data_IF_729378815187
#
_entry.id   IF_729378815187
#
_cell.length_a   1.000
_cell.length_b   1.000
_cell.length_c   1.000
_cell.angle_alpha   90.00
_cell.angle_beta   90.00
_cell.angle_gamma   90.00
#
_symmetry.space_group_name_H-M   'P 1'
#
loop_
_entity.id
_entity.type
_entity.pdbx_description
1 polymer ?
#
# COMPACT_ATOMS: atom_id res chain seq x y z
N UNK A 1 -80.71 -2.52 9.77
CA UNK A 1 -79.61 -3.34 9.70
C UNK A 1 -78.67 -2.90 9.27
N UNK A 2 -77.77 -1.96 10.15
CA UNK A 2 -76.52 -1.29 9.69
C UNK A 2 -75.09 -1.36 10.43
N UNK A 3 -74.75 -2.36 9.92
CA UNK A 3 -73.27 -2.03 10.50
C UNK A 3 -72.36 -2.22 9.44
N UNK A 4 -71.51 -0.90 10.31
CA UNK A 4 -70.58 -0.16 8.57
C UNK A 4 -68.94 -1.17 9.70
N UNK A 5 -68.51 -1.94 8.89
CA UNK A 5 -66.58 -2.21 9.02
C UNK A 5 -66.13 -1.83 8.18
N UNK A 6 -65.24 -0.60 8.73
CA UNK A 6 -63.82 -0.15 8.38
C UNK A 6 -62.73 -0.98 7.98
N UNK A 7 -62.20 -1.00 7.07
CA UNK A 7 -60.97 -1.80 7.09
C UNK A 7 -59.57 -1.64 7.83
N UNK A 8 -58.76 -2.52 8.35
CA UNK A 8 -58.00 -2.63 9.41
C UNK A 8 -56.62 -1.75 8.53
N UNK A 9 -56.33 -0.34 9.04
CA UNK A 9 -55.28 0.07 8.82
C UNK A 9 -53.49 -0.57 8.70
N UNK A 10 -52.87 -1.49 8.11
CA UNK A 10 -51.36 -1.12 7.83
C UNK A 10 -50.99 -0.98 9.35
N UNK A 11 -50.27 -2.19 9.67
CA UNK A 11 -49.09 -2.24 10.39
C UNK A 11 -47.76 -1.66 10.18
N UNK A 12 -47.45 -0.03 10.99
CA UNK A 12 -45.99 0.12 10.34
C UNK A 12 -44.73 -1.00 10.24
N UNK A 13 -44.20 -0.52 9.12
CA UNK A 13 -43.26 -1.55 9.00
C UNK A 13 -41.97 -1.04 9.91
N UNK A 14 -41.34 -1.93 10.52
CA UNK A 14 -40.41 -1.50 11.48
C UNK A 14 -39.22 -1.88 10.48
N UNK A 15 -38.68 -0.73 10.07
CA UNK A 15 -37.45 -0.60 9.43
C UNK A 15 -36.26 -0.82 11.01
N UNK A 16 -35.98 -2.10 10.54
CA UNK A 16 -34.68 -2.52 11.02
C UNK A 16 -33.84 -2.53 10.11
N UNK A 17 -32.87 -1.31 10.18
CA UNK A 17 -31.52 -1.16 9.71
C UNK A 17 -30.53 -2.81 10.29
N UNK A 18 -30.93 -4.07 10.45
CA UNK A 18 -30.13 -4.70 10.90
C UNK A 18 -28.80 -4.87 9.72
N UNK A 19 -27.27 -4.02 10.68
CA UNK A 19 -26.67 -4.65 9.75
C UNK A 19 -26.06 -5.83 9.49
N UNK A 20 -27.01 -6.85 8.55
CA UNK A 20 -27.12 -7.99 8.29
C UNK A 20 -25.54 -8.48 7.35
N UNK A 21 -24.79 -8.79 8.55
CA UNK A 21 -23.38 -9.27 7.32
C UNK A 21 -23.65 -9.86 6.50
N UNK A 22 -22.81 -9.92 5.02
CA UNK A 22 -23.22 -10.47 4.05
C UNK A 22 -23.49 -11.94 4.01
N UNK A 23 -23.81 -12.81 3.66
CA UNK A 23 -23.70 -14.12 3.05
C UNK A 23 -22.35 -14.14 2.18
N UNK A 24 -21.60 -15.48 2.35
CA UNK A 24 -20.28 -15.48 1.79
C UNK A 24 -20.76 -15.41 0.01
N UNK A 25 -21.85 -16.13 -0.56
CA UNK A 25 -22.24 -15.89 -1.71
C UNK A 25 -22.17 -14.64 -2.38
N UNK A 26 -22.77 -13.69 -1.40
CA UNK A 26 -22.99 -12.12 -1.52
C UNK A 26 -21.75 -11.35 -1.72
N UNK A 27 -20.81 -11.44 -0.60
CA UNK A 27 -19.09 -11.17 -0.87
C UNK A 27 -18.67 -11.61 -2.35
N UNK A 28 -18.76 -13.34 -2.15
CA UNK A 28 -17.94 -13.26 -3.59
C UNK A 28 -18.78 -12.31 -5.14
N UNK A 29 -19.79 -12.33 -5.07
CA UNK A 29 -20.43 -11.41 -5.94
C UNK A 29 -20.15 -10.14 -5.95
N UNK A 30 -20.14 -9.41 -4.71
CA UNK A 30 -19.78 -8.12 -4.37
C UNK A 30 -17.73 -8.32 -5.17
N UNK A 31 -17.44 -9.54 -4.70
CA UNK A 31 -15.90 -9.16 -4.99
C UNK A 31 -16.22 -9.17 -6.39
N UNK A 32 -16.76 -10.05 -7.38
CA UNK A 32 -16.43 -10.31 -8.96
C UNK A 32 -16.66 -8.92 -9.40
N UNK A 33 -17.42 -8.00 -8.83
CA UNK A 33 -17.57 -6.75 -9.77
C UNK A 33 -16.66 -5.92 -9.45
N UNK A 34 -15.43 -5.98 -8.82
CA UNK A 34 -14.42 -5.28 -8.01
C UNK A 34 -13.27 -5.64 -9.21
N UNK A 35 -12.99 -4.27 -10.27
CA UNK A 35 -12.44 -4.75 -11.23
C UNK A 35 -10.71 -4.40 -10.97
N UNK A 36 -10.03 -4.88 -10.48
CA UNK A 36 -8.89 -4.65 -10.25
C UNK A 36 -7.89 -4.06 -11.43
N UNK A 37 -6.96 -3.19 -11.84
CA UNK A 37 -6.38 -2.78 -13.22
C UNK A 37 -4.30 -3.77 -13.17
N UNK A 38 -4.70 -4.55 -13.74
CA UNK A 38 -2.85 -4.85 -13.68
C UNK A 38 -1.89 -4.12 -13.38
N UNK A 39 -2.41 -2.52 -14.01
CA UNK A 39 -1.42 -1.55 -13.75
C UNK A 39 -1.22 -0.94 -12.09
N UNK A 40 -2.35 -1.37 -11.48
CA UNK A 40 -2.60 -0.82 -10.61
C UNK A 40 -1.79 -1.75 -9.30
N UNK A 41 -2.22 -3.03 -9.41
CA UNK A 41 -1.79 -3.97 -8.80
C UNK A 41 -0.07 -3.78 -8.67
N UNK A 42 0.21 -3.76 -10.29
CA UNK A 42 1.73 -4.25 -10.28
C UNK A 42 2.34 -2.81 -8.99
N UNK A 43 1.97 -1.69 -9.64
CA UNK A 43 2.00 -0.36 -8.87
C UNK A 43 2.02 -0.94 -7.21
N UNK A 44 1.08 -1.16 -6.78
CA UNK A 44 0.85 -1.72 -5.66
C UNK A 44 2.31 -2.42 -5.17
N UNK A 45 2.48 -3.86 -5.54
CA UNK A 45 3.72 -4.51 -5.77
C UNK A 45 4.66 -3.86 -5.26
N UNK A 46 5.10 -2.80 -6.67
CA UNK A 46 6.20 -2.25 -6.64
C UNK A 46 6.51 -1.44 -5.34
N UNK A 47 5.12 -0.26 -4.82
CA UNK A 47 5.55 0.00 -3.54
C UNK A 47 6.10 -0.42 -2.50
N UNK A 48 5.77 -2.21 -2.55
CA UNK A 48 5.63 -3.16 -1.32
C UNK A 48 7.26 -3.82 -1.51
N UNK A 49 7.80 -3.96 -2.85
CA UNK A 49 9.36 -4.39 -2.66
C UNK A 49 10.02 -3.35 -2.39
N UNK A 50 9.69 -1.95 -2.52
CA UNK A 50 10.60 -0.98 -2.35
C UNK A 50 10.28 -0.25 -0.98
N UNK A 51 9.63 -0.76 -0.22
CA UNK A 51 8.97 0.10 0.99
C UNK A 51 9.63 -0.82 1.93
N UNK A 52 9.91 -2.21 1.61
CA UNK A 52 10.53 -3.51 2.41
C UNK A 52 11.74 -3.69 2.25
N UNK A 53 12.48 -2.64 1.25
CA UNK A 53 13.41 -2.86 1.34
C UNK A 53 13.93 -4.39 -0.15
N UNK A 54 12.83 -4.91 -0.62
CA UNK A 54 13.64 -5.99 -1.42
C UNK A 54 14.09 -5.85 -2.86
N UNK A 55 15.12 -5.15 -3.14
CA UNK A 55 15.79 -4.79 -4.10
C UNK A 55 16.18 -5.35 -5.28
N UNK A 56 16.56 -6.60 -5.34
CA UNK A 56 16.57 -7.92 -6.16
C UNK A 56 15.39 -8.28 -6.17
N UNK A 57 13.96 -8.34 -5.62
CA UNK A 57 12.97 -8.47 -6.26
C UNK A 57 12.18 -7.28 -6.89
N UNK A 58 12.75 -5.90 -6.53
CA UNK A 58 12.00 -4.57 -7.05
C UNK A 58 12.86 -5.15 -8.54
N UNK A 59 14.21 -5.15 -9.05
CA UNK A 59 14.81 -4.64 -10.21
C UNK A 59 13.86 -5.93 -11.00
N UNK A 60 14.36 -7.24 -10.56
CA UNK A 60 13.50 -8.15 -11.61
C UNK A 60 12.20 -7.85 -11.82
N UNK A 61 10.73 -7.41 -10.92
CA UNK A 61 9.49 -7.46 -11.08
C UNK A 61 9.25 -6.24 -11.82
N UNK A 62 10.78 -5.01 -12.02
CA UNK A 62 10.78 -4.11 -12.83
C UNK A 62 10.79 -4.19 -13.86
N UNK A 63 11.54 -5.44 -14.58
CA UNK A 63 11.82 -5.84 -15.35
C UNK A 63 11.00 -6.71 -16.41
N UNK A 64 9.63 -7.45 -15.50
CA UNK A 64 8.98 -8.74 -15.87
C UNK A 64 8.11 -8.18 -16.29
N UNK A 65 7.53 -6.48 -15.22
CA UNK A 65 6.37 -5.89 -15.33
C UNK A 65 6.25 -4.50 -16.36
N UNK A 66 7.25 -4.05 -16.49
CA UNK A 66 7.56 -2.87 -17.29
C UNK A 66 7.14 -1.51 -16.24
N UNK A 67 7.15 -1.82 -15.16
CA UNK A 67 6.82 -0.59 -14.12
C UNK A 67 7.40 -0.12 -13.80
N UNK A 68 7.92 1.34 -13.61
CA UNK A 68 9.26 2.10 -13.37
C UNK A 68 8.91 2.70 -11.59
N UNK A 69 9.32 2.05 -10.61
CA UNK A 69 9.39 2.44 -9.72
C UNK A 69 9.48 3.81 -9.18
N UNK A 70 9.02 4.77 -8.32
CA UNK A 70 8.68 5.71 -7.77
C UNK A 70 10.52 6.41 -7.68
N UNK A 71 11.04 5.83 -6.88
CA UNK A 71 12.02 6.21 -6.41
C UNK A 71 13.29 5.32 -6.73
N UNK A 72 14.67 5.85 -7.26
CA UNK A 72 15.42 5.23 -8.12
C UNK A 72 16.05 3.60 -6.97
N UNK A 73 16.20 2.64 -7.35
CA UNK A 73 16.19 1.17 -6.58
C UNK A 73 17.80 1.05 -6.22
N UNK A 74 18.80 2.12 -6.80
CA UNK A 74 20.12 2.18 -6.32
C UNK A 74 19.63 2.95 -5.12
N UNK A 75 19.09 3.52 -4.52
CA UNK A 75 19.20 4.26 -3.27
C UNK A 75 18.32 3.56 -2.30
N UNK A 76 17.84 2.17 -2.49
CA UNK A 76 17.42 1.57 -1.62
C UNK A 76 18.20 0.62 -0.61
N UNK A 77 19.61 0.58 -0.82
CA UNK A 77 20.58 0.14 -0.09
C UNK A 77 20.63 1.25 1.05
N UNK A 78 20.98 2.23 0.54
CA UNK A 78 20.95 3.17 2.12
C UNK A 78 20.03 3.13 3.48
N UNK A 79 18.69 3.17 2.17
CA UNK A 79 17.66 2.90 3.27
C UNK A 79 17.34 1.95 3.87
N UNK A 80 17.85 0.58 3.00
CA UNK A 80 18.08 -0.86 4.39
C UNK A 80 18.87 -0.78 5.11
N UNK A 81 19.87 -0.25 4.88
CA UNK A 81 21.59 -0.40 6.06
C UNK A 81 20.76 1.16 6.94
N UNK A 82 20.10 1.86 6.86
CA UNK A 82 19.62 2.82 7.87
C UNK A 82 18.58 2.31 8.85
N UNK A 83 17.69 1.58 7.80
CA UNK A 83 16.64 0.74 8.78
C UNK A 83 17.18 -0.33 9.82
N UNK A 84 17.85 -1.03 9.05
CA UNK A 84 18.75 -2.18 10.27
C UNK A 84 19.28 -1.85 10.76
N UNK A 85 19.96 -0.78 10.90
CA UNK A 85 20.93 -0.75 12.17
C UNK A 85 19.62 0.59 13.28
N UNK A 86 18.57 0.90 12.72
CA UNK A 86 17.80 1.53 13.74
C UNK A 86 17.03 -0.06 14.42
N UNK A 87 16.60 -0.83 13.27
CA UNK A 87 16.19 -2.17 14.23
C UNK A 87 17.09 -2.91 15.48
N UNK A 88 18.94 -2.69 15.16
CA UNK A 88 19.58 -3.06 15.39
C UNK A 88 20.28 -2.17 17.01
N UNK A 89 19.22 -1.26 17.06
CA UNK A 89 19.38 0.07 18.06
C UNK A 89 20.95 0.72 18.31
N UNK A 90 21.70 0.41 17.26
CA UNK A 90 22.79 1.06 16.76
C UNK A 90 23.06 2.61 16.42
N UNK A 91 22.16 3.49 16.97
CA UNK A 91 21.92 4.66 16.34
C UNK A 91 22.92 5.64 16.25
N UNK A 92 24.18 5.34 16.86
CA UNK A 92 25.50 6.44 16.72
C UNK A 92 26.18 5.92 15.84
N UNK A 93 26.46 4.51 14.92
CA UNK A 93 26.86 3.96 14.12
C UNK A 93 25.70 4.49 12.50
N UNK A 94 24.71 4.34 12.81
CA UNK A 94 23.71 4.46 11.56
C UNK A 94 24.34 6.30 11.26
N UNK A 95 24.15 6.98 12.43
CA UNK A 95 24.61 8.78 12.02
C UNK A 95 25.64 8.95 11.32
N UNK A 96 26.57 7.75 11.80
CA UNK A 96 28.31 8.40 10.91
C UNK A 96 28.13 7.85 9.95
N UNK A 97 27.30 6.68 9.45
CA UNK A 97 27.39 5.85 8.17
C UNK A 97 26.32 7.02 7.43
N UNK A 98 25.44 7.57 7.87
CA UNK A 98 24.38 8.58 7.10
C UNK A 98 25.47 9.86 6.71
N UNK A 99 26.37 10.21 7.31
CA UNK A 99 26.49 11.61 7.61
C UNK A 99 28.14 10.97 6.15
N UNK A 100 28.67 9.94 6.38
CA UNK A 100 29.88 9.52 5.57
C UNK A 100 29.11 9.75 3.83
N UNK A 101 28.22 8.74 3.66
CA UNK A 101 27.52 8.71 2.50
C UNK A 101 27.36 9.98 1.95
N UNK A 102 26.45 11.00 2.44
CA UNK A 102 26.01 12.23 1.88
C UNK A 102 27.74 13.10 1.80
N UNK A 103 28.71 13.01 2.67
CA UNK A 103 29.86 13.55 2.55
C UNK A 103 30.59 12.77 0.94
N UNK A 104 30.46 11.70 0.67
CA UNK A 104 30.99 10.87 -0.33
C UNK A 104 30.18 11.56 -1.65
N UNK A 105 28.91 11.98 -1.28
CA UNK A 105 28.14 12.73 -2.96
C UNK A 105 28.37 14.02 -2.88
N UNK A 106 28.87 14.99 -1.71
CA UNK A 106 29.13 16.24 -2.00
C UNK A 106 30.74 15.72 -2.04
N UNK A 107 31.49 15.60 -1.96
CA UNK A 107 32.98 15.22 -2.48
C UNK A 107 33.26 15.03 -3.61
N UNK A 108 32.13 14.26 -4.29
CA UNK A 108 31.97 13.48 -5.74
C UNK A 108 32.04 14.92 -6.39
N UNK A 109 30.94 15.74 -6.01
CA UNK A 109 30.26 17.24 -6.61
C UNK A 109 30.99 18.70 -6.70
N UNK A 110 31.77 18.31 -5.48
CA UNK A 110 32.88 19.63 -5.58
C UNK A 110 33.89 19.31 -6.15
N UNK A 111 34.75 17.84 -6.83
CA UNK A 111 35.52 17.61 -7.40
C UNK A 111 35.48 17.70 -9.03
N UNK A 112 34.12 18.10 -9.19
CA UNK A 112 33.89 18.56 -10.81
C UNK A 112 33.30 19.47 -10.81
N UNK A 113 34.78 20.45 -11.05
CA UNK A 113 34.34 22.07 -11.68
C UNK A 113 35.55 22.12 -12.77
N UNK A 114 35.57 22.65 -13.90
CA UNK A 114 35.78 22.80 -15.00
C UNK A 114 37.35 23.50 -15.25
#
# INVERSE_FOLDING_TARGET
MSQSTAPLSKSRSSDKTSTEEPSRAEWLERLDKVHLHRGDLNRLIMDYLVTEGFKEAADKFRLEAGVVPPVPLDTLDERIRIRDCLQDASITLCLHDALQADMSAFWFKAGQKP
#
